data_IF_776908858173
#
_entry.id   IF_776908858173
#
_cell.length_a   1.000
_cell.length_b   1.000
_cell.length_c   1.000
_cell.angle_alpha   90.00
_cell.angle_beta   90.00
_cell.angle_gamma   90.00
#
_symmetry.space_group_name_H-M   'P 1'
#
loop_
_entity.id
_entity.type
_entity.pdbx_description
1 polymer ?
#
# COMPACT_ATOMS: atom_id res chain seq x y z
N UNK A 1 42.95 31.30 -43.83
CA UNK A 1 42.61 29.98 -42.45
C UNK A 1 42.98 30.55 -40.84
N UNK A 2 42.10 30.84 -40.22
CA UNK A 2 41.97 30.67 -38.99
C UNK A 2 41.30 32.13 -38.20
N UNK A 3 40.74 31.83 -36.77
CA UNK A 3 39.51 32.66 -36.19
C UNK A 3 38.13 32.13 -36.43
N UNK A 4 38.12 32.18 -37.90
CA UNK A 4 35.75 32.15 -37.59
C UNK A 4 35.48 30.86 -37.51
N UNK A 5 36.31 29.91 -37.58
CA UNK A 5 36.04 28.27 -37.40
C UNK A 5 36.37 28.19 -35.55
N UNK A 6 37.07 28.64 -35.02
CA UNK A 6 37.35 28.37 -33.51
C UNK A 6 36.10 29.03 -32.82
N UNK A 7 35.19 29.90 -33.25
CA UNK A 7 34.01 30.19 -32.05
C UNK A 7 33.24 29.72 -32.26
N UNK A 8 32.68 28.58 -33.57
CA UNK A 8 31.63 27.63 -32.93
C UNK A 8 32.12 25.96 -32.82
N UNK A 9 33.19 25.84 -32.71
CA UNK A 9 33.36 24.88 -31.92
C UNK A 9 33.83 24.88 -30.53
N UNK A 10 33.79 26.27 -30.17
CA UNK A 10 33.60 26.70 -28.97
C UNK A 10 32.18 26.79 -27.91
N UNK A 11 31.23 26.86 -28.42
CA UNK A 11 29.93 27.41 -28.47
C UNK A 11 28.85 26.34 -27.96
N UNK A 12 29.46 24.70 -28.78
CA UNK A 12 28.59 23.55 -28.93
C UNK A 12 29.31 22.79 -27.26
N UNK A 13 30.76 23.19 -26.57
CA UNK A 13 30.76 22.58 -25.30
C UNK A 13 30.20 23.35 -24.37
N UNK A 14 29.40 23.86 -23.92
CA UNK A 14 28.44 24.18 -23.21
C UNK A 14 27.45 23.95 -22.70
N UNK A 15 26.99 22.86 -23.93
CA UNK A 15 25.47 22.64 -23.90
C UNK A 15 25.24 21.12 -22.92
N UNK A 16 26.05 20.05 -22.36
CA UNK A 16 25.87 19.53 -21.56
C UNK A 16 25.06 20.13 -19.82
N UNK A 17 25.48 21.12 -19.83
CA UNK A 17 25.31 21.67 -18.28
C UNK A 17 23.70 21.88 -17.95
N UNK A 18 22.84 21.89 -19.20
CA UNK A 18 21.40 21.96 -18.71
C UNK A 18 20.87 20.22 -18.90
N UNK A 19 21.32 19.50 -19.31
CA UNK A 19 20.59 18.00 -19.36
C UNK A 19 21.06 17.11 -17.95
N UNK A 20 21.31 17.76 -17.26
CA UNK A 20 21.17 17.38 -15.48
C UNK A 20 20.94 18.00 -14.29
N UNK A 21 19.53 18.64 -14.46
CA UNK A 21 18.63 18.98 -13.50
C UNK A 21 17.59 18.29 -13.39
N UNK A 22 17.59 16.83 -13.82
CA UNK A 22 16.79 16.01 -13.56
C UNK A 22 17.22 16.78 -12.00
N UNK A 23 16.79 17.06 -11.18
CA UNK A 23 16.83 17.04 -9.53
C UNK A 23 16.44 15.48 -9.93
N UNK A 24 16.56 15.03 -8.75
CA UNK A 24 16.12 13.60 -8.07
C UNK A 24 14.82 13.91 -7.99
N UNK A 25 13.76 13.94 -8.48
CA UNK A 25 12.33 14.04 -8.34
C UNK A 25 12.29 12.62 -7.74
N UNK A 26 12.55 12.53 -5.82
CA UNK A 26 11.91 12.00 -5.24
C UNK A 26 12.56 10.24 -5.56
N UNK A 27 13.91 10.09 -4.59
CA UNK A 27 14.15 9.14 -4.41
C UNK A 27 12.85 8.27 -3.30
N UNK A 28 11.86 8.75 -3.48
CA UNK A 28 10.31 7.84 -2.43
C UNK A 28 9.72 7.49 -3.36
N UNK A 29 9.69 6.93 -4.96
CA UNK A 29 9.19 6.16 -5.46
C UNK A 29 9.66 5.36 -6.16
N UNK A 30 11.25 4.38 -5.39
CA UNK A 30 11.98 3.38 -6.29
C UNK A 30 11.74 2.50 -4.96
N UNK A 31 10.85 1.64 -4.91
CA UNK A 31 10.42 0.77 -3.45
C UNK A 31 10.27 0.93 -2.37
N UNK A 32 9.21 1.70 -2.06
CA UNK A 32 8.13 0.85 -1.37
C UNK A 32 6.77 0.04 -2.46
N UNK A 33 6.57 -0.49 -2.79
CA UNK A 33 5.18 -1.19 -2.80
C UNK A 33 4.31 -0.92 -2.03
N UNK A 34 3.44 0.14 -2.04
CA UNK A 34 2.74 0.61 -1.28
C UNK A 34 1.39 -0.19 -1.17
N UNK A 35 0.92 -0.78 0.28
CA UNK A 35 0.27 -2.04 0.27
C UNK A 35 0.29 -3.19 1.18
N UNK A 36 -0.43 -3.61 1.79
CA UNK A 36 -0.43 -4.99 2.69
C UNK A 36 0.68 -6.21 1.82
N UNK A 37 1.13 -6.03 0.86
CA UNK A 37 1.88 -6.71 0.37
C UNK A 37 3.38 -6.56 0.81
N UNK A 38 4.06 -5.18 1.29
CA UNK A 38 4.87 -5.10 2.26
C UNK A 38 4.88 -4.56 3.68
N UNK A 39 4.32 -4.99 4.39
CA UNK A 39 3.56 -4.83 5.58
C UNK A 39 4.84 -5.39 6.30
N UNK A 40 5.16 -6.69 6.30
CA UNK A 40 6.15 -7.78 6.79
C UNK A 40 7.47 -6.78 6.67
N UNK A 41 8.13 -6.55 5.57
CA UNK A 41 9.30 -5.50 5.52
C UNK A 41 9.17 -4.57 6.20
N UNK A 42 8.19 -3.89 6.38
CA UNK A 42 7.96 -2.49 6.85
C UNK A 42 8.47 -2.46 8.39
N UNK A 43 7.82 -3.77 8.96
CA UNK A 43 7.25 -3.80 10.23
C UNK A 43 8.81 -4.12 10.71
N UNK A 44 9.74 -5.06 10.15
CA UNK A 44 10.70 -5.46 10.58
C UNK A 44 11.70 -4.63 11.28
N UNK A 45 11.62 -3.53 10.92
CA UNK A 45 12.54 -2.62 11.63
C UNK A 45 11.58 -1.46 12.99
N UNK A 46 10.63 -2.20 12.49
CA UNK A 46 9.87 -0.53 13.60
C UNK A 46 9.82 -1.53 15.05
N UNK A 47 10.00 -0.59 15.66
CA UNK A 47 10.01 -0.96 17.75
C UNK A 47 8.93 -1.34 17.91
N UNK A 48 7.42 -0.38 17.40
CA UNK A 48 6.20 -0.66 17.96
C UNK A 48 4.95 -1.21 16.15
N UNK A 49 4.94 -2.38 16.28
CA UNK A 49 4.85 -2.90 15.06
C UNK A 49 3.55 -2.65 14.81
N UNK A 50 2.49 -2.53 15.52
CA UNK A 50 1.39 -2.56 15.62
C UNK A 50 0.65 -1.10 14.95
N UNK A 51 0.98 0.15 15.85
CA UNK A 51 1.23 1.27 15.67
C UNK A 51 1.80 1.56 14.46
N UNK A 52 2.53 0.91 13.51
CA UNK A 52 3.64 1.61 12.40
C UNK A 52 2.44 0.46 11.34
N UNK A 53 1.79 -0.39 11.82
CA UNK A 53 0.73 -1.10 10.62
C UNK A 53 -0.88 -0.42 10.65
N UNK A 54 -0.94 0.51 11.76
CA UNK A 54 -2.02 1.50 11.51
C UNK A 54 -1.82 2.88 11.05
N UNK A 55 -0.31 2.83 10.97
CA UNK A 55 -0.30 4.32 9.79
C UNK A 55 -0.31 3.44 8.49
N UNK A 56 0.52 2.63 8.57
CA UNK A 56 0.39 2.25 7.24
C UNK A 56 -0.93 1.88 6.22
N UNK A 57 -1.78 1.81 7.25
CA UNK A 57 -3.49 1.35 6.85
C UNK A 57 -4.16 2.77 6.50
N UNK A 58 -3.65 4.12 7.34
CA UNK A 58 -3.99 5.35 7.35
C UNK A 58 -3.35 5.92 5.43
N UNK A 59 -2.20 5.85 5.71
CA UNK A 59 -1.33 6.07 4.20
C UNK A 59 -1.84 5.87 3.00
N UNK A 60 -2.28 4.03 2.81
CA UNK A 60 -2.82 2.97 2.29
C UNK A 60 -4.50 3.67 1.69
N UNK A 61 -4.97 4.27 2.68
CA UNK A 61 -6.40 5.06 2.96
C UNK A 61 -6.13 6.54 1.53
N UNK A 62 -5.20 7.22 2.29
CA UNK A 62 -5.33 8.18 1.85
C UNK A 62 -4.36 8.11 -0.12
N UNK A 63 -4.14 6.86 -0.17
CA UNK A 63 -3.57 6.60 -1.19
C UNK A 63 -5.01 6.24 -2.60
N UNK A 64 -5.66 6.12 -2.02
CA UNK A 64 -6.69 5.12 -2.52
C UNK A 64 -6.59 3.65 -2.45
N UNK A 65 -5.53 3.29 -1.78
CA UNK A 65 -5.39 1.35 -1.95
C UNK A 65 -6.05 0.66 -0.65
N UNK A 66 -7.09 0.26 -0.68
CA UNK A 66 -7.93 -0.15 0.47
C UNK A 66 -7.74 -1.76 -0.08
N UNK A 67 -7.09 -2.32 1.33
CA UNK A 67 -6.85 -3.51 1.45
C UNK A 67 -7.34 -4.26 2.27
N UNK A 68 -8.33 -5.62 2.22
CA UNK A 68 -8.14 -6.46 3.41
C UNK A 68 -7.63 -7.35 3.52
N UNK A 69 -6.86 -7.60 4.83
CA UNK A 69 -5.84 -8.69 4.98
C UNK A 69 -6.21 -9.95 6.06
N UNK A 70 -6.20 -11.07 4.80
CA UNK A 70 -6.48 -12.28 5.03
C UNK A 70 -5.38 -13.03 5.86
N UNK A 71 -5.08 -14.10 6.21
CA UNK A 71 -3.82 -15.43 6.80
C UNK A 71 -4.71 -16.11 6.15
N UNK A 72 -3.98 -16.32 5.25
CA UNK A 72 -3.81 -18.03 4.76
C UNK A 72 -2.73 -18.91 5.46
N UNK A 73 -2.53 -20.19 5.37
CA UNK A 73 -1.28 -20.68 5.57
C UNK A 73 -0.86 -21.70 3.80
N UNK A 74 -0.49 -22.93 3.71
CA UNK A 74 0.78 -23.00 2.79
C UNK A 74 -0.80 -22.78 1.56
N UNK A 75 -1.68 -22.94 1.60
CA UNK A 75 -2.49 -23.31 0.25
C UNK A 75 -3.71 -21.46 0.29
N UNK A 76 -3.60 -20.53 -0.13
CA UNK A 76 -4.93 -19.60 -0.54
C UNK A 76 -6.23 -20.28 -0.82
N UNK A 77 -6.99 -19.67 -0.60
CA UNK A 77 -8.21 -19.98 -0.68
C UNK A 77 -9.42 -18.79 -1.62
N UNK A 78 -9.32 -19.36 -2.71
CA UNK A 78 -10.33 -18.05 -3.85
C UNK A 78 -11.65 -18.69 -3.89
N UNK A 79 -12.36 -17.51 -3.74
CA UNK A 79 -14.31 -17.51 -3.40
C UNK A 79 -14.71 -16.90 -4.48
N UNK A 80 -15.61 -17.34 -5.83
CA UNK A 80 -16.01 -16.41 -6.45
C UNK A 80 -16.77 -14.86 -6.55
N UNK A 81 -16.89 -15.21 -4.32
CA UNK A 81 -17.43 -13.93 -4.32
C UNK A 81 -16.48 -12.89 -4.28
N UNK A 82 -15.47 -13.36 -4.06
CA UNK A 82 -14.54 -12.36 -3.40
C UNK A 82 -14.16 -10.73 -4.62
N UNK A 83 -14.41 -11.46 -6.12
CA UNK A 83 -14.22 -10.54 -6.95
C UNK A 83 -15.64 -9.46 -6.97
N UNK A 84 -16.80 -10.06 -6.34
CA UNK A 84 -17.92 -9.00 -6.63
C UNK A 84 -17.45 -8.43 -5.10
N UNK A 85 -17.80 -8.93 -4.23
CA UNK A 85 -17.58 -7.74 -3.09
C UNK A 85 -15.89 -6.84 -3.42
N UNK A 86 -15.18 -7.19 -3.68
CA UNK A 86 -14.28 -6.31 -4.22
C UNK A 86 -14.29 -5.07 -5.20
N UNK A 87 -15.23 -5.49 -6.31
CA UNK A 87 -15.42 -4.23 -7.74
C UNK A 87 -16.79 -3.62 -6.67
N UNK A 88 -17.84 -3.92 -5.71
CA UNK A 88 -18.47 -3.62 -4.96
C UNK A 88 -17.90 -2.38 -4.29
N UNK A 89 -16.98 -2.54 -3.80
CA UNK A 89 -16.56 -1.86 -2.18
C UNK A 89 -15.27 -0.99 -2.82
N UNK A 90 -14.42 -1.60 -4.04
CA UNK A 90 -13.44 -1.04 -4.33
C UNK A 90 -12.54 -1.20 -3.41
N UNK A 91 -12.35 -2.01 -3.13
CA UNK A 91 -11.22 -2.93 -1.84
C UNK A 91 -10.31 -4.47 -2.51
N UNK A 92 -9.29 -4.77 -2.12
CA UNK A 92 -9.03 -5.70 -2.64
C UNK A 92 -8.48 -6.46 -1.02
N UNK A 93 -8.96 -7.80 -1.08
CA UNK A 93 -7.84 -8.88 -0.42
C UNK A 93 -6.95 -9.40 -0.52
N UNK A 94 -6.14 -9.01 0.01
CA UNK A 94 -5.03 -9.76 0.30
C UNK A 94 -4.25 -10.56 0.50
N UNK A 95 -3.73 -11.83 0.48
CA UNK A 95 -3.61 -13.16 1.57
C UNK A 95 -2.17 -13.20 2.05
N UNK A 96 -1.71 -12.77 3.25
CA UNK A 96 -0.26 -13.03 4.00
C UNK A 96 -0.47 -14.78 3.78
N UNK A 97 0.38 -15.26 3.77
CA UNK A 97 0.60 -16.54 3.46
C UNK A 97 1.61 -16.77 4.63
N UNK A 98 2.38 -17.76 4.92
CA UNK A 98 2.94 -18.06 6.51
C UNK A 98 4.12 -17.00 7.09
N UNK A 99 4.80 -16.37 5.61
CA UNK A 99 5.99 -15.59 6.34
C UNK A 99 5.48 -13.84 6.78
N UNK A 100 4.25 -13.34 6.50
CA UNK A 100 3.59 -12.80 7.07
C UNK A 100 3.33 -11.82 8.44
N UNK A 101 3.32 -10.29 8.62
CA UNK A 101 3.56 -9.86 9.88
C UNK A 101 2.69 -10.76 11.60
N UNK A 102 2.97 -10.61 12.11
CA UNK A 102 2.35 -10.64 12.98
C UNK A 102 0.80 -10.63 13.14
N UNK A 103 -0.05 -11.51 13.54
CA UNK A 103 -1.16 -11.19 13.92
C UNK A 103 -2.18 -9.88 14.11
N UNK A 104 -1.57 -9.13 15.29
CA UNK A 104 -1.47 -8.16 15.75
C UNK A 104 -1.23 -6.89 15.01
N UNK A 105 -0.50 -6.79 13.77
CA UNK A 105 -0.48 -6.17 13.03
C UNK A 105 -1.05 -6.24 12.23
N UNK A 106 -1.64 -7.07 11.64
CA UNK A 106 -3.02 -7.14 10.50
C UNK A 106 -3.45 -6.89 11.01
N UNK A 107 -4.29 -7.27 12.19
CA UNK A 107 -5.62 -6.50 13.20
C UNK A 107 -5.35 -5.34 13.19
N UNK A 108 -4.19 -4.66 13.57
CA UNK A 108 -3.83 -2.79 13.71
C UNK A 108 -4.83 -2.20 12.39
N UNK A 109 -3.75 -2.84 11.08
CA UNK A 109 -4.06 -2.51 9.87
C UNK A 109 -5.52 -2.40 9.33
N UNK A 110 -6.13 -3.79 9.31
CA UNK A 110 -7.62 -4.03 9.33
C UNK A 110 -9.00 -3.21 9.76
N UNK A 111 -8.35 -3.03 11.35
CA UNK A 111 -9.01 -2.06 12.12
C UNK A 111 -9.18 -0.49 11.12
N UNK A 112 -8.68 -0.02 10.84
CA UNK A 112 -8.00 1.02 10.41
C UNK A 112 -9.39 1.32 9.10
N UNK A 113 -8.97 0.20 7.92
CA UNK A 113 -9.71 0.27 7.19
C UNK A 113 -11.18 -0.38 7.05
N UNK A 114 -11.44 -0.96 7.94
CA UNK A 114 -13.16 -1.18 8.43
C UNK A 114 -13.64 -0.35 8.85
N UNK A 115 -13.18 1.01 9.57
CA UNK A 115 -13.24 2.38 9.93
C UNK A 115 -13.40 2.74 8.97
N UNK A 116 -12.95 3.25 8.02
CA UNK A 116 -12.05 3.51 6.80
C UNK A 116 -13.85 3.23 5.74
N UNK A 117 -13.86 1.75 5.21
CA UNK A 117 -15.06 1.32 4.70
C UNK A 117 -16.85 1.38 5.26
N UNK A 118 -16.73 1.62 6.82
CA UNK A 118 -17.85 2.01 7.24
C UNK A 118 -18.53 3.36 6.75
N UNK A 119 -17.09 4.20 7.37
CA UNK A 119 -17.21 5.90 6.60
C UNK A 119 -17.95 5.75 5.21
N UNK A 120 -17.43 4.91 4.38
CA UNK A 120 -17.40 5.25 2.85
C UNK A 120 -18.98 4.72 2.91
N UNK A 121 -19.31 3.39 3.15
CA UNK A 121 -20.56 2.44 2.71
C UNK A 121 -21.39 1.88 3.86
N UNK A 122 -21.54 2.71 5.12
CA UNK A 122 -21.92 2.20 6.10
C UNK A 122 -22.01 1.12 6.35
N UNK A 123 -23.36 0.22 6.95
CA UNK A 123 -22.76 -1.17 7.10
C UNK A 123 -23.19 -2.21 6.25
N UNK A 124 -23.23 -2.03 4.87
CA UNK A 124 -23.63 -2.62 3.98
C UNK A 124 -22.66 -3.63 3.55
N UNK A 125 -21.00 -3.35 3.44
CA UNK A 125 -20.30 -3.97 3.48
C UNK A 125 -20.09 -5.19 4.42
N UNK A 126 -20.44 -4.70 5.75
CA UNK A 126 -20.21 -5.85 6.89
C UNK A 126 -20.74 -7.43 6.82
N UNK A 127 -22.53 -7.55 5.93
CA UNK A 127 -22.94 -8.80 5.46
C UNK A 127 -21.80 -9.52 4.57
N UNK A 128 -21.44 -8.76 3.53
CA UNK A 128 -21.07 -10.02 2.56
C UNK A 128 -19.45 -9.31 2.78
N UNK A 129 -18.73 -9.07 3.39
CA UNK A 129 -17.06 -9.39 3.85
C UNK A 129 -17.07 -10.68 4.29
N UNK A 130 -15.86 -11.48 3.49
CA UNK A 130 -14.89 -12.54 4.16
C UNK A 130 -15.23 -12.97 6.19
N UNK A 131 -15.91 -13.84 6.43
CA UNK A 131 -15.82 -14.14 7.71
C UNK A 131 -14.15 -14.26 8.41
N UNK A 132 -13.50 -14.39 7.63
CA UNK A 132 -11.97 -15.12 8.05
C UNK A 132 -11.18 -13.81 7.52
N UNK A 133 -11.45 -12.55 7.45
CA UNK A 133 -10.60 -10.95 7.34
C UNK A 133 -10.37 -11.24 8.65
N UNK A 134 -8.94 -11.15 8.82
CA UNK A 134 -8.00 -11.19 9.91
C UNK A 134 -8.94 -9.55 10.58
N UNK A 135 -9.10 -9.81 12.06
CA UNK A 135 -9.53 -8.62 13.17
C UNK A 135 -10.60 -8.30 12.86
N UNK A 136 -11.84 -9.09 12.22
CA UNK A 136 -12.97 -8.43 11.28
C UNK A 136 -13.97 -8.81 12.45
N UNK A 137 -13.79 -9.67 13.36
CA UNK A 137 -14.86 -10.59 14.33
C UNK A 137 -14.96 -9.82 15.55
N UNK A 138 -13.58 -9.65 15.50
CA UNK A 138 -13.42 -8.72 17.06
C UNK A 138 -13.22 -7.10 16.89
N UNK A 139 -13.06 -6.79 16.01
CA UNK A 139 -13.62 -5.36 15.48
C UNK A 139 -15.16 -5.13 15.70
N UNK A 140 -16.11 -5.89 15.35
CA UNK A 140 -17.60 -6.11 14.93
C UNK A 140 -18.08 -6.23 16.03
N UNK A 141 -17.35 -7.01 17.54
CA UNK A 141 -17.93 -7.00 18.53
C UNK A 141 -18.14 -5.78 19.11
N UNK A 142 -16.50 -5.19 19.24
CA UNK A 142 -16.35 -3.46 20.02
C UNK A 142 -17.26 -2.79 19.24
N UNK A 143 -17.56 -2.74 17.97
CA UNK A 143 -18.30 -1.17 17.19
C UNK A 143 -19.54 -1.72 17.04
N UNK A 144 -20.13 -2.77 17.44
CA UNK A 144 -21.83 -2.73 17.95
C UNK A 144 -22.24 -0.88 18.85
#
# INVERSE_FOLDING_TARGET
MTARKLIIGALLMLLPVLGFCQLPQRADSIFYPGGASNMALLLAFSENQEAEAALLAERDIAAGRLFLILKSGIAPVVYSSDSVFEKKFRVTYWEEGCSGPNYACMQAYNSRMFTHLTSLYGKAWRRTVRRDVVGYKQWRKASK
#
